data_IF_908969705068
#
_entry.id   IF_908969705068
#
_cell.length_a   1.000
_cell.length_b   1.000
_cell.length_c   1.000
_cell.angle_alpha   90.00
_cell.angle_beta   90.00
_cell.angle_gamma   90.00
#
_symmetry.space_group_name_H-M   'P 1'
#
loop_
_entity.id
_entity.type
_entity.pdbx_description
1 polymer ?
#
# COMPACT_ATOMS: atom_id res chain seq x y z
N UNK A 1 4.47 35.54 41.76
CA UNK A 1 5.24 34.22 41.33
C UNK A 1 4.05 33.42 40.61
N UNK A 2 3.09 33.06 41.52
CA UNK A 2 1.65 32.18 40.63
C UNK A 2 1.30 32.64 39.96
N UNK A 3 1.10 33.77 39.26
CA UNK A 3 0.59 34.25 38.01
C UNK A 3 1.22 33.86 37.15
N UNK A 4 2.43 34.20 36.80
CA UNK A 4 3.18 34.01 36.21
C UNK A 4 3.68 32.47 35.63
N UNK A 5 4.09 31.22 36.47
CA UNK A 5 4.10 30.13 36.78
C UNK A 5 2.95 29.39 35.50
N UNK A 6 1.65 30.05 35.75
CA UNK A 6 0.49 29.51 35.49
C UNK A 6 0.16 30.00 33.79
N UNK A 7 1.11 31.34 33.29
CA UNK A 7 0.51 31.73 32.24
C UNK A 7 2.21 30.80 31.57
N UNK A 8 3.11 30.31 31.94
CA UNK A 8 4.58 29.77 31.59
C UNK A 8 3.49 28.15 30.82
N UNK A 9 2.88 27.58 32.28
CA UNK A 9 2.44 26.29 31.78
C UNK A 9 0.99 25.88 30.79
N UNK A 10 0.79 27.35 30.65
CA UNK A 10 -0.58 27.47 29.59
C UNK A 10 0.27 27.08 27.88
N UNK A 11 1.37 28.62 27.74
CA UNK A 11 2.18 28.33 27.01
C UNK A 11 3.01 26.84 26.52
N UNK A 12 3.26 26.07 27.34
CA UNK A 12 3.77 25.10 27.18
C UNK A 12 2.62 23.99 26.51
N UNK A 13 1.38 24.24 27.31
CA UNK A 13 0.32 23.19 26.68
C UNK A 13 -0.30 23.51 25.00
N UNK A 14 0.48 25.16 24.99
CA UNK A 14 -0.23 25.26 23.83
C UNK A 14 0.98 25.39 22.83
N UNK A 15 2.54 25.32 22.89
CA UNK A 15 3.23 24.69 22.27
C UNK A 15 3.04 22.62 22.11
N UNK A 16 3.05 22.42 23.27
CA UNK A 16 3.29 21.22 23.00
C UNK A 16 1.83 20.42 22.24
N UNK A 17 0.99 21.15 21.59
CA UNK A 17 -0.40 20.17 20.74
C UNK A 17 -0.01 21.22 19.18
N UNK A 18 1.10 21.47 18.92
CA UNK A 18 1.30 21.91 17.35
C UNK A 18 2.16 21.10 16.74
N UNK A 19 2.14 19.57 17.05
CA UNK A 19 2.19 18.60 16.20
C UNK A 19 0.57 18.50 14.88
N UNK A 20 0.92 19.23 14.22
CA UNK A 20 -0.23 19.34 12.96
C UNK A 20 0.08 17.97 12.31
N UNK A 21 -1.00 17.40 12.53
CA UNK A 21 -1.25 16.01 11.80
C UNK A 21 -1.58 16.07 10.33
N UNK A 22 -0.47 15.21 9.36
CA UNK A 22 -0.22 15.64 7.82
C UNK A 22 -1.47 15.34 7.02
N UNK A 23 -3.00 16.00 6.85
CA UNK A 23 -4.06 15.69 6.39
C UNK A 23 -3.55 14.76 5.29
N UNK A 24 -4.67 13.90 4.75
CA UNK A 24 -4.71 12.81 3.82
C UNK A 24 -4.36 11.45 4.08
N UNK A 25 -3.90 10.81 3.50
CA UNK A 25 -3.34 9.39 3.39
C UNK A 25 -1.52 9.54 3.07
N UNK A 26 -1.17 9.06 4.16
CA UNK A 26 0.58 8.86 4.12
C UNK A 26 0.74 7.53 3.63
N UNK A 27 1.62 7.15 3.02
CA UNK A 27 2.72 6.44 2.21
C UNK A 27 4.04 5.85 3.25
N UNK A 28 4.54 5.68 4.02
CA UNK A 28 6.17 5.45 4.31
C UNK A 28 6.37 3.98 4.93
N UNK A 29 7.96 3.90 4.65
CA UNK A 29 8.56 2.44 5.14
C UNK A 29 8.92 3.27 6.43
N UNK A 30 8.41 1.89 7.44
CA UNK A 30 8.17 2.05 9.05
C UNK A 30 10.09 1.40 9.22
N UNK A 31 10.18 0.17 8.90
CA UNK A 31 11.41 -0.60 8.76
C UNK A 31 11.39 -1.53 7.72
N UNK A 32 12.56 -1.67 7.47
CA UNK A 32 13.58 -2.49 7.04
C UNK A 32 14.36 -4.06 7.43
N UNK A 33 14.16 -5.19 7.07
CA UNK A 33 15.19 -5.64 7.50
C UNK A 33 15.56 -7.27 6.37
N UNK A 34 17.33 -7.05 6.40
CA UNK A 34 17.97 -8.01 5.61
C UNK A 34 17.99 -9.14 6.64
N UNK A 35 16.99 -10.42 5.46
CA UNK A 35 17.09 -12.07 6.30
C UNK A 35 17.86 -12.50 6.30
N UNK A 36 19.06 -12.29 4.93
CA UNK A 36 20.27 -12.85 4.41
C UNK A 36 20.53 -11.89 2.78
N UNK A 37 21.84 -12.59 2.22
CA UNK A 37 22.22 -11.73 1.56
C UNK A 37 21.20 -11.69 -0.20
N UNK A 38 20.22 -12.48 0.23
CA UNK A 38 18.96 -12.33 -0.99
C UNK A 38 17.47 -12.08 -0.93
N UNK A 39 17.64 -12.23 0.25
CA UNK A 39 16.01 -11.61 1.17
C UNK A 39 15.90 -10.32 1.78
N UNK A 40 14.79 -9.71 1.37
CA UNK A 40 14.76 -8.12 2.22
C UNK A 40 13.06 -8.10 2.56
N UNK A 41 12.87 -7.75 3.71
CA UNK A 41 11.92 -7.64 4.61
C UNK A 41 11.37 -6.37 4.59
N UNK A 42 10.12 -5.60 4.61
CA UNK A 42 9.85 -4.70 4.42
C UNK A 42 8.51 -4.24 4.72
N UNK A 43 8.40 -3.41 5.77
CA UNK A 43 7.07 -3.13 6.28
C UNK A 43 6.76 -1.51 5.60
N UNK A 44 5.73 -1.52 5.28
CA UNK A 44 5.18 -0.25 4.66
C UNK A 44 3.76 -0.13 5.54
N UNK A 45 3.68 1.24 5.71
CA UNK A 45 3.05 1.81 6.75
C UNK A 45 1.94 2.62 5.88
N UNK A 46 0.34 2.51 5.79
CA UNK A 46 -0.35 3.40 5.16
C UNK A 46 -1.12 4.24 6.25
N UNK A 47 -1.24 5.63 6.85
CA UNK A 47 -1.87 6.05 7.88
C UNK A 47 -3.15 6.89 6.91
N UNK A 48 -4.34 7.05 7.35
CA UNK A 48 -5.47 7.85 7.01
C UNK A 48 -5.29 8.84 7.84
N UNK A 49 -5.32 10.23 7.80
CA UNK A 49 -5.36 10.82 8.75
C UNK A 49 -6.95 11.49 8.87
N UNK A 50 -7.38 11.18 7.59
CA UNK A 50 -8.99 12.17 7.49
C UNK A 50 -10.07 11.68 8.09
N UNK A 51 -10.90 12.34 8.50
CA UNK A 51 -12.38 11.99 9.12
C UNK A 51 -12.96 10.99 7.60
N UNK A 52 -12.78 10.51 6.48
CA UNK A 52 -12.70 9.97 5.41
C UNK A 52 -12.49 8.54 5.24
N UNK A 53 -13.24 7.29 4.82
CA UNK A 53 -12.72 6.08 4.30
C UNK A 53 -12.37 6.49 2.60
N UNK A 54 -10.88 6.16 2.27
CA UNK A 54 -10.49 5.59 1.21
C UNK A 54 -10.46 4.70 0.45
N UNK A 55 -10.71 4.54 -0.56
CA UNK A 55 -10.18 3.23 -1.72
C UNK A 55 -8.75 3.92 -2.45
N UNK A 56 -7.68 3.00 -2.49
CA UNK A 56 -6.45 3.36 -3.15
C UNK A 56 -6.28 2.42 -4.29
N UNK A 57 -6.57 2.91 -5.55
CA UNK A 57 -6.42 1.67 -6.77
C UNK A 57 -5.26 1.52 -6.70
N UNK A 58 -4.67 0.93 -6.46
CA UNK A 58 -3.37 -0.29 -6.34
C UNK A 58 -3.16 -1.84 -6.73
N UNK A 59 -2.50 -2.42 -7.34
CA UNK A 59 -2.36 -3.55 -7.44
C UNK A 59 -1.94 -4.33 -6.28
N UNK A 60 -1.97 -5.69 -6.07
CA UNK A 60 -0.87 -6.32 -5.35
C UNK A 60 0.64 -6.45 -5.95
N UNK A 61 1.35 -5.92 -6.46
CA UNK A 61 2.25 -6.00 -7.36
C UNK A 61 3.10 -5.04 -6.77
N UNK A 62 4.12 -5.15 -5.93
CA UNK A 62 4.94 -4.02 -5.92
C UNK A 62 6.55 -4.93 -6.45
N UNK A 63 7.43 -4.11 -6.64
CA UNK A 63 8.62 -4.05 -7.26
C UNK A 63 9.88 -3.13 -6.55
N UNK A 64 10.97 -4.12 -6.42
CA UNK A 64 11.94 -3.23 -5.69
C UNK A 64 12.44 -2.57 -7.40
N UNK A 65 12.79 -1.17 -7.36
CA UNK A 65 13.10 -0.97 -8.96
C UNK A 65 14.39 0.44 -8.86
N UNK A 66 15.15 -0.12 -9.26
CA UNK A 66 16.33 0.96 -9.84
C UNK A 66 16.12 1.62 -10.96
N UNK A 67 16.16 2.76 -11.24
CA UNK A 67 15.51 3.32 -12.79
C UNK A 67 16.83 3.89 -12.89
N UNK A 68 17.72 4.73 -12.43
CA UNK A 68 18.95 5.27 -12.20
C UNK A 68 20.33 3.95 -13.24
N UNK A 69 20.29 3.10 -12.00
CA UNK A 69 21.23 1.86 -12.62
C UNK A 69 20.80 0.63 -13.58
N UNK A 70 19.50 1.19 -14.32
CA UNK A 70 18.86 0.32 -15.00
C UNK A 70 18.99 -1.42 -14.39
N UNK A 71 19.28 -2.11 -13.06
CA UNK A 71 19.26 -2.60 -12.55
C UNK A 71 17.60 -3.65 -12.36
N UNK A 72 17.66 -5.09 -12.63
CA UNK A 72 16.57 -5.84 -12.80
C UNK A 72 15.51 -5.35 -11.81
N UNK A 73 14.38 -5.35 -11.87
CA UNK A 73 13.35 -5.28 -10.62
C UNK A 73 13.09 -6.18 -10.00
N UNK A 74 12.82 -6.59 -8.65
CA UNK A 74 12.75 -7.48 -8.06
C UNK A 74 11.55 -7.75 -7.73
N UNK A 75 10.05 -8.34 -8.24
CA UNK A 75 8.83 -8.99 -7.56
C UNK A 75 8.68 -8.97 -5.97
N UNK A 76 7.69 -8.21 -5.45
CA UNK A 76 7.32 -8.94 -3.81
C UNK A 76 6.95 -9.98 -3.82
N UNK A 77 6.63 -10.65 -2.74
CA UNK A 77 5.73 -11.45 -2.28
C UNK A 77 5.37 -10.60 -1.10
N UNK A 78 3.41 -10.83 -0.74
CA UNK A 78 3.13 -10.18 0.21
C UNK A 78 3.08 -11.32 1.39
N UNK A 79 3.64 -10.80 2.24
CA UNK A 79 3.95 -11.97 3.92
C UNK A 79 2.54 -11.53 4.64
N UNK A 80 2.32 -10.11 5.12
CA UNK A 80 0.65 -9.99 5.81
C UNK A 80 0.40 -8.74 5.46
N UNK A 81 -0.76 -8.44 5.65
CA UNK A 81 -1.70 -7.20 5.21
C UNK A 81 -2.93 -7.36 6.20
N UNK A 82 -2.83 -5.86 6.40
CA UNK A 82 -4.19 -5.33 7.47
C UNK A 82 -5.22 -4.85 6.78
N UNK A 83 -5.16 -4.91 5.00
CA UNK A 83 -6.25 -4.46 4.16
C UNK A 83 -7.44 -5.53 4.09
N UNK A 84 -7.04 -6.86 5.27
CA UNK A 84 -8.28 -8.09 4.66
C UNK A 84 -9.26 -7.64 5.44
N UNK A 85 -10.30 -7.14 5.16
CA UNK A 85 -11.52 -7.38 5.67
C UNK A 85 -12.60 -7.94 5.30
N UNK A 86 -13.08 -8.45 6.02
CA UNK A 86 -14.99 -9.34 6.52
C UNK A 86 -15.77 -8.62 6.02
N UNK A 87 -16.08 -7.84 5.18
CA UNK A 87 -17.46 -6.82 4.53
C UNK A 87 -17.83 -7.64 3.46
N UNK A 88 -19.14 -8.28 3.34
CA UNK A 88 -19.44 -8.94 2.46
C UNK A 88 -19.50 -8.15 0.86
N UNK A 89 -19.46 -7.03 1.14
CA UNK A 89 -20.02 -6.16 0.14
C UNK A 89 -18.81 -5.80 -0.78
N UNK A 90 -17.57 -5.62 -0.01
CA UNK A 90 -16.49 -5.21 -0.50
C UNK A 90 -15.79 -6.77 -0.98
N UNK A 91 -15.80 -8.10 -0.72
CA UNK A 91 -15.87 -9.03 -1.46
C UNK A 91 -16.58 -9.07 -2.62
N UNK A 92 -17.65 -8.76 -3.06
CA UNK A 92 -18.67 -9.13 -3.65
C UNK A 92 -18.28 -8.18 -5.07
N UNK A 93 -17.52 -7.08 -4.49
CA UNK A 93 -17.19 -5.57 -5.68
C UNK A 93 -15.78 -6.36 -5.90
N UNK A 94 -14.82 -7.12 -4.96
CA UNK A 94 -13.56 -7.49 -5.62
C UNK A 94 -13.73 -8.69 -6.43
N UNK A 95 -14.67 -9.57 -6.40
CA UNK A 95 -15.02 -10.61 -7.35
C UNK A 95 -15.25 -10.10 -8.59
N UNK A 96 -16.47 -8.92 -8.70
CA UNK A 96 -17.19 -8.18 -10.09
C UNK A 96 -15.70 -7.62 -10.58
N UNK A 97 -14.92 -6.71 -9.84
CA UNK A 97 -13.66 -6.41 -10.48
C UNK A 97 -12.86 -7.36 -11.33
N UNK A 98 -12.71 -8.29 -10.33
CA UNK A 98 -11.61 -9.68 -10.98
C UNK A 98 -12.33 -10.41 -11.93
N UNK A 99 -13.65 -10.72 -11.92
CA UNK A 99 -14.13 -10.85 -13.26
C UNK A 99 -14.13 -10.46 -14.62
N UNK A 100 -14.22 -8.98 -14.29
CA UNK A 100 -14.51 -8.17 -15.22
C UNK A 100 -13.15 -7.97 -15.86
N UNK A 101 -11.93 -7.62 -15.02
CA UNK A 101 -10.87 -6.92 -15.87
C UNK A 101 -9.61 -7.70 -15.51
N UNK A 102 -9.14 -8.65 -14.41
CA UNK A 102 -8.18 -9.76 -14.59
C UNK A 102 -8.08 -10.60 -15.38
N UNK A 103 -9.52 -11.61 -15.25
CA UNK A 103 -9.69 -12.98 -15.81
C UNK A 103 -11.01 -13.03 -16.89
N UNK A 104 -10.72 -11.81 -17.98
CA UNK A 104 -11.98 -11.96 -18.79
C UNK A 104 -11.59 -13.25 -19.84
N UNK A 105 -12.85 -13.65 -19.48
CA UNK A 105 -12.36 -14.97 -20.90
C UNK A 105 -12.26 -16.17 -20.17
N UNK A 106 -12.20 -16.75 -18.79
CA UNK A 106 -11.64 -17.66 -18.44
C UNK A 106 -13.29 -18.25 -18.36
N UNK A 107 -13.79 -19.65 -17.87
CA UNK A 107 -14.81 -20.12 -17.64
C UNK A 107 -15.16 -20.20 -16.25
N UNK A 108 -16.66 -20.36 -15.65
CA UNK A 108 -16.74 -19.76 -14.01
C UNK A 108 -16.89 -20.77 -13.49
N UNK A 109 -16.32 -21.94 -13.54
CA UNK A 109 -15.86 -23.12 -12.87
C UNK A 109 -14.32 -23.03 -12.89
N UNK A 110 -13.80 -22.58 -13.86
CA UNK A 110 -11.93 -22.23 -13.25
C UNK A 110 -12.08 -21.42 -12.47
N UNK A 111 -12.89 -20.59 -13.04
CA UNK A 111 -12.93 -18.77 -11.96
C UNK A 111 -13.25 -19.68 -10.27
N UNK A 112 -14.12 -20.28 -10.30
CA UNK A 112 -14.48 -21.00 -8.64
C UNK A 112 -13.58 -21.31 -8.29
N UNK A 113 -12.55 -21.81 -8.52
CA UNK A 113 -11.03 -22.70 -8.45
C UNK A 113 -10.01 -21.82 -8.37
N UNK A 114 -10.49 -20.71 -9.54
CA UNK A 114 -9.36 -19.93 -8.73
C UNK A 114 -9.32 -18.86 -7.97
N UNK A 115 -10.76 -18.68 -7.80
CA UNK A 115 -10.93 -17.66 -6.41
C UNK A 115 -10.45 -18.62 -5.10
N UNK A 116 -10.79 -19.61 -4.52
CA UNK A 116 -10.67 -20.24 -3.35
C UNK A 116 -8.77 -20.22 -3.23
N UNK A 117 -8.63 -20.07 -4.38
CA UNK A 117 -6.64 -20.01 -4.19
C UNK A 117 -6.10 -18.62 -4.19
N UNK A 118 -6.66 -17.69 -4.97
CA UNK A 118 -6.40 -16.12 -4.99
C UNK A 118 -7.96 -15.27 -4.29
N UNK A 119 -8.29 -16.05 -3.43
CA UNK A 119 -8.98 -14.91 -2.35
C UNK A 119 -8.03 -14.20 -1.24
N UNK A 120 -6.88 -13.96 -1.28
CA UNK A 120 -5.81 -13.21 -0.84
C UNK A 120 -5.51 -12.77 -1.35
N UNK A 121 -5.02 -12.63 -2.72
CA UNK A 121 -4.31 -12.01 -4.04
C UNK A 121 -5.44 -11.23 -4.32
N UNK A 122 -6.79 -11.35 -4.40
CA UNK A 122 -7.54 -10.26 -3.93
C UNK A 122 -8.01 -9.42 -3.22
N UNK A 123 -8.14 -10.13 -2.26
CA UNK A 123 -8.21 -8.90 -0.68
C UNK A 123 -6.90 -7.99 -0.51
N UNK A 124 -5.70 -8.35 -1.51
CA UNK A 124 -4.75 -7.25 -1.61
C UNK A 124 -4.74 -7.13 -2.68
N UNK A 125 -5.82 -6.93 -3.70
CA UNK A 125 -6.26 -6.18 -4.65
C UNK A 125 -6.12 -4.34 -4.75
N UNK A 126 -6.98 -4.52 -3.76
CA UNK A 126 -7.57 -2.92 -3.63
C UNK A 126 -7.59 -2.72 -2.09
N UNK A 127 -6.86 -1.53 -1.84
CA UNK A 127 -6.52 -0.62 -0.73
C UNK A 127 -7.56 0.12 0.23
N UNK A 128 -8.40 -0.75 1.12
CA UNK A 128 -9.91 -0.20 1.85
C UNK A 128 -9.02 0.64 3.15
N UNK A 129 -8.57 1.38 3.46
CA UNK A 129 -8.04 2.14 4.41
C UNK A 129 -9.70 3.08 4.92
N UNK A 130 -9.63 2.48 6.45
CA UNK A 130 -10.84 3.69 6.92
C UNK A 130 -10.00 5.00 7.40
N UNK A 131 -11.51 5.47 7.91
CA UNK A 131 -10.70 7.37 8.30
C UNK A 131 -10.51 7.05 9.52
N UNK A 132 -8.93 7.82 10.21
CA UNK A 132 -8.23 7.55 11.15
C UNK A 132 -7.62 6.47 11.59
N UNK A 133 -7.10 5.40 10.27
CA UNK A 133 -6.40 4.11 10.63
C UNK A 133 -4.65 4.55 9.88
N UNK A 134 -4.31 3.28 10.83
CA UNK A 134 -2.96 2.94 10.31
C UNK A 134 -3.26 1.47 9.79
N UNK A 135 -2.68 1.22 9.13
CA UNK A 135 -2.40 0.05 8.19
C UNK A 135 -1.33 -0.78 8.00
N UNK A 136 -0.77 -1.99 7.80
CA UNK A 136 0.43 -2.14 7.99
C UNK A 136 0.53 -3.60 6.36
N UNK A 137 1.22 -3.20 5.44
CA UNK A 137 1.80 -3.95 4.69
C UNK A 137 3.55 -4.95 4.97
N UNK A 138 3.82 -6.20 4.98
CA UNK A 138 4.55 -6.77 4.80
C UNK A 138 4.91 -7.39 3.73
N UNK A 139 5.94 -6.68 2.92
CA UNK A 139 6.97 -7.50 1.30
C UNK A 139 8.20 -7.70 1.98
N UNK A 140 7.85 -9.34 1.39
CA UNK A 140 9.52 -9.55 1.11
C UNK A 140 9.85 -9.77 -0.57
N UNK A 141 11.00 -9.50 -0.87
CA UNK A 141 11.97 -9.13 -1.83
C UNK A 141 12.65 -10.19 -1.74
N UNK A 142 12.63 -11.13 -3.14
CA UNK A 142 13.79 -12.43 -2.38
C UNK A 142 14.53 -12.18 -4.59
N UNK A 143 15.62 -11.89 -4.52
CA UNK A 143 16.55 -12.16 -5.49
C UNK A 143 17.13 -13.24 -6.21
N UNK A 144 17.09 -14.06 -4.95
CA UNK A 144 17.42 -15.78 -5.83
C UNK A 144 17.47 -16.39 -7.14
N UNK A 145 16.14 -15.92 -7.80
CA UNK A 145 15.90 -16.22 -8.90
C UNK A 145 16.48 -15.27 -10.15
N UNK A 146 17.47 -14.21 -9.51
CA UNK A 146 18.15 -13.31 -11.01
C UNK A 146 19.60 -13.52 -10.93
N UNK A 147 19.99 -14.19 -11.99
CA UNK A 147 21.77 -14.91 -11.95
C UNK A 147 21.99 -13.62 -12.45
N UNK A 148 22.37 -12.35 -11.65
CA UNK A 148 23.60 -11.40 -11.99
C UNK A 148 24.63 -11.27 -10.75
N UNK A 149 25.67 -11.25 -11.30
CA UNK A 149 27.48 -11.14 -10.19
C UNK A 149 26.87 -10.36 -9.18
N UNK A 150 25.96 -8.86 -8.75
CA UNK A 150 25.94 -8.23 -8.13
C UNK A 150 24.36 -8.51 -7.26
N UNK A 151 24.24 -9.81 -6.63
CA UNK A 151 23.10 -10.23 -5.85
C UNK A 151 22.82 -9.53 -4.71
N UNK A 152 23.04 -8.08 -4.59
CA UNK A 152 22.92 -7.22 -3.33
C UNK A 152 22.94 -5.64 -3.54
N UNK A 153 23.24 -5.50 -4.81
CA UNK A 153 23.54 -3.36 -5.19
C UNK A 153 22.15 -3.25 -4.87
N UNK A 154 21.19 -4.07 -5.40
CA UNK A 154 19.81 -3.43 -5.61
C UNK A 154 19.27 -2.90 -3.93
N UNK A 155 19.70 -3.71 -2.99
CA UNK A 155 19.47 -3.73 -1.79
C UNK A 155 19.98 -2.87 -1.01
N UNK A 156 21.07 -2.56 -1.30
CA UNK A 156 21.76 -1.38 -0.58
C UNK A 156 22.05 -0.19 -1.68
N UNK A 157 21.76 0.17 -2.96
CA UNK A 157 22.09 1.67 -3.33
C UNK A 157 20.43 2.32 -3.02
N UNK A 158 21.23 3.85 -2.93
CA UNK A 158 20.33 5.11 -2.36
C UNK A 158 19.06 4.66 -3.17
N UNK A 159 19.12 4.55 -4.59
CA UNK A 159 18.37 5.11 -6.03
C UNK A 159 17.03 4.03 -5.73
N UNK A 160 17.16 3.16 -5.10
CA UNK A 160 16.35 1.64 -5.30
C UNK A 160 15.33 1.93 -3.89
N UNK A 161 13.84 1.93 -4.64
CA UNK A 161 13.02 2.83 -4.38
C UNK A 161 11.72 1.38 -4.34
N UNK A 162 10.74 1.03 -3.81
CA UNK A 162 9.38 0.23 -3.89
C UNK A 162 8.84 1.02 -4.84
N UNK A 163 8.47 0.35 -6.06
CA UNK A 163 7.89 0.90 -7.34
C UNK A 163 5.90 -0.20 -6.92
N UNK A 164 5.15 0.84 -6.84
CA UNK A 164 3.94 0.01 -7.38
C UNK A 164 2.93 0.29 -8.34
N UNK A 165 2.69 -0.71 -8.94
CA UNK A 165 1.89 -0.68 -9.16
C UNK A 165 0.84 -0.18 -9.71
N UNK A 166 0.62 0.38 -10.82
CA UNK A 166 -1.38 0.49 -10.77
C UNK A 166 -2.14 0.38 -12.35
N UNK A 167 -3.37 0.68 -11.74
CA UNK A 167 -4.62 0.26 -12.11
C UNK A 167 -4.47 0.87 -13.47
N UNK A 168 -4.84 0.84 -14.62
CA UNK A 168 -4.91 1.63 -15.98
C UNK A 168 -6.39 2.13 -15.35
N UNK A 169 -6.61 3.44 -16.51
CA UNK A 169 -7.73 4.52 -16.44
C UNK A 169 -8.73 3.82 -16.20
N UNK A 170 -9.41 3.01 -17.22
CA UNK A 170 -10.42 2.46 -17.27
C UNK A 170 -11.07 1.15 -16.45
N UNK A 171 -9.64 0.62 -15.51
CA UNK A 171 -10.00 -0.13 -14.54
C UNK A 171 -10.33 0.90 -12.85
N UNK A 172 -9.32 2.15 -13.25
CA UNK A 172 -10.11 2.72 -12.13
C UNK A 172 -11.52 4.01 -11.92
N UNK A 173 -11.77 3.62 -13.15
CA UNK A 173 -13.21 4.31 -13.81
C UNK A 173 -14.26 2.90 -13.02
N UNK A 174 -14.06 1.30 -13.41
CA UNK A 174 -14.77 0.40 -12.96
C UNK A 174 -14.69 0.04 -11.39
N UNK A 175 -13.68 0.49 -10.81
CA UNK A 175 -13.68 0.27 -9.11
C UNK A 175 -14.15 1.10 -8.83
N UNK A 176 -14.64 2.64 -9.69
CA UNK A 176 -15.24 4.22 -8.81
C UNK A 176 -16.72 3.65 -9.36
N UNK A 177 -16.94 3.12 -10.23
CA UNK A 177 -18.55 2.25 -10.90
C UNK A 177 -19.05 1.96 -9.53
N UNK A 178 -18.17 0.43 -9.59
CA UNK A 178 -18.82 -0.66 -8.65
C UNK A 178 -18.44 -0.46 -7.16
N UNK A 179 -18.00 1.03 -6.64
CA UNK A 179 -18.14 1.15 -5.08
C UNK A 179 -19.11 2.00 -5.32
N UNK A 180 -20.05 3.04 -6.20
CA UNK A 180 -21.21 3.74 -6.42
C UNK A 180 -22.09 2.37 -6.38
N UNK A 181 -22.41 1.67 -6.99
CA UNK A 181 -23.34 0.72 -6.99
C UNK A 181 -23.30 -0.78 -6.06
N UNK A 182 -22.40 -0.83 -4.98
CA UNK A 182 -22.58 -1.08 -4.04
C UNK A 182 -22.45 -0.52 -2.80
N UNK A 183 -22.77 1.02 -3.00
CA UNK A 183 -23.32 1.96 -2.16
C UNK A 183 -22.20 1.75 -1.00
N UNK A 184 -20.81 1.37 -1.25
CA UNK A 184 -19.43 1.42 -0.08
C UNK A 184 -19.51 2.92 -0.08
N UNK A 185 -18.93 3.14 1.61
CA UNK A 185 -19.30 4.53 1.88
C UNK A 185 -17.47 4.87 2.26
N UNK A 186 -16.96 4.74 0.70
CA UNK A 186 -15.32 5.08 0.27
C UNK A 186 -15.45 6.14 -0.59
N UNK A 187 -14.41 6.55 -0.70
CA UNK A 187 -14.12 7.54 -1.89
C UNK A 187 -12.49 7.27 -2.61
N UNK A 188 -12.40 6.88 -3.27
CA UNK A 188 -11.37 7.04 -4.13
C UNK A 188 -10.32 8.29 -4.07
N UNK A 189 -9.05 7.44 -3.90
CA UNK A 189 -7.88 8.19 -3.32
C UNK A 189 -7.21 8.55 -4.74
N UNK A 190 -6.95 9.86 -5.15
CA UNK A 190 -7.11 10.22 -6.69
C UNK A 190 -5.83 10.69 -6.27
N UNK A 191 -4.74 11.17 -5.43
CA UNK A 191 -3.33 12.03 -5.23
C UNK A 191 -2.37 10.66 -5.38
N UNK A 192 -1.55 11.20 -6.68
CA UNK A 192 -0.72 10.37 -6.56
C UNK A 192 0.70 10.23 -5.36
N UNK A 193 0.28 9.14 -4.09
CA UNK A 193 0.84 8.53 -3.05
C UNK A 193 2.41 7.83 -3.16
N UNK A 194 3.32 7.70 -4.33
CA UNK A 194 3.97 7.00 -5.00
C UNK A 194 5.13 7.66 -5.41
N UNK A 195 4.96 8.92 -5.84
CA UNK A 195 6.09 9.98 -5.69
C UNK A 195 6.77 10.61 -4.70
N UNK A 196 6.79 9.59 -3.56
CA UNK A 196 7.23 10.12 -2.00
C UNK A 196 8.19 9.88 -1.64
N UNK A 197 9.56 10.45 -1.92
CA UNK A 197 10.85 9.86 -1.09
C UNK A 197 10.47 8.90 0.14
N UNK A 198 9.44 8.99 0.73
CA UNK A 198 9.25 7.80 1.79
C UNK A 198 9.42 6.17 1.11
N UNK A 199 9.40 5.83 0.17
CA UNK A 199 9.58 4.35 -0.25
C UNK A 199 11.06 4.20 -1.17
N UNK A 200 11.79 5.10 -0.90
CA UNK A 200 13.37 4.22 -0.88
C UNK A 200 14.01 3.66 0.19
N UNK A 201 14.14 2.45 0.12
CA UNK A 201 14.85 1.69 0.92
C UNK A 201 16.02 1.88 1.62
N UNK A 202 17.67 3.19 1.05
CA UNK A 202 17.88 3.36 1.36
C UNK A 202 18.15 4.97 1.67
N UNK A 203 17.91 5.51 2.87
CA UNK A 203 18.37 7.06 2.84
C UNK A 203 19.60 7.90 3.20
#
# INVERSE_FOLDING_TARGET
MRKIILVMLFFFFVLSCNKKEKEGVEIYMEKKQQLNSHCLLVKIIIKNNDKKNYLIPIGPNFYLDNDKKMLQSIPSQIITSDFITFDDRKDFMLQEFTEKNLYKGFSHEAFKMAILKNYEEYANSLFFIPKNSKRELFLAFNNYMYNTHNRNEIFSDKFTKIRIVHYVKEDVKTIDSLINYNKLKYILYKKNIYLNDSLYINK
#
